data_IF_043591506474
#
_entry.id   IF_043591506474
#
_cell.length_a   1.000
_cell.length_b   1.000
_cell.length_c   1.000
_cell.angle_alpha   90.00
_cell.angle_beta   90.00
_cell.angle_gamma   90.00
#
_symmetry.space_group_name_H-M   'P 1'
#
loop_
_entity.id
_entity.type
_entity.pdbx_description
1 polymer ?
#
# COMPACT_ATOMS: atom_id res chain seq x y z
N UNK A 1 13.23 -5.05 -13.33
CA UNK A 1 14.58 -5.58 -13.61
C UNK A 1 14.07 -7.14 -13.13
N UNK A 2 15.73 -8.01 -13.21
CA UNK A 2 15.92 -9.35 -12.14
C UNK A 2 16.41 -8.28 -11.15
N UNK A 3 16.84 -9.02 -10.22
CA UNK A 3 17.64 -8.45 -8.79
C UNK A 3 19.13 -8.33 -9.00
N UNK A 4 19.85 -9.38 -9.92
CA UNK A 4 20.98 -8.64 -10.57
C UNK A 4 21.15 -7.05 -11.07
N UNK A 5 20.38 -6.94 -12.48
CA UNK A 5 20.21 -5.54 -13.08
C UNK A 5 19.34 -4.87 -12.22
N UNK A 6 18.90 -5.20 -11.62
CA UNK A 6 18.30 -3.86 -10.33
C UNK A 6 19.62 -3.35 -9.66
N UNK A 7 20.56 -4.52 -9.10
CA UNK A 7 21.94 -4.14 -8.57
C UNK A 7 22.85 -3.38 -9.24
N UNK A 8 23.07 -3.82 -10.54
CA UNK A 8 23.74 -2.80 -11.33
C UNK A 8 23.36 -1.93 -11.99
N UNK A 9 22.00 -1.22 -11.83
CA UNK A 9 21.44 -0.32 -12.42
C UNK A 9 21.90 0.60 -11.11
N UNK A 10 21.94 0.33 -9.81
CA UNK A 10 22.11 1.29 -8.63
C UNK A 10 23.23 1.38 -8.90
N UNK A 11 24.50 0.75 -8.78
CA UNK A 11 25.65 1.04 -9.13
C UNK A 11 26.07 1.99 -10.06
N UNK A 12 25.17 1.94 -11.52
CA UNK A 12 25.50 3.03 -12.43
C UNK A 12 24.78 4.64 -11.73
N UNK A 13 23.79 4.32 -10.68
CA UNK A 13 23.67 5.66 -10.23
C UNK A 13 24.84 6.34 -10.09
N UNK A 14 25.46 5.54 -9.03
CA UNK A 14 26.47 5.61 -8.17
C UNK A 14 27.80 6.21 -8.94
N UNK A 15 28.19 5.85 -10.09
CA UNK A 15 29.22 6.41 -11.05
C UNK A 15 28.08 7.48 -11.54
N UNK A 16 26.99 7.17 -12.61
CA UNK A 16 26.67 8.31 -13.24
C UNK A 16 26.83 9.87 -12.62
N UNK A 17 25.98 9.52 -11.19
CA UNK A 17 25.85 10.81 -10.24
C UNK A 17 26.88 11.12 -9.85
N UNK A 18 28.12 10.61 -9.54
CA UNK A 18 29.76 10.59 -8.37
C UNK A 18 29.18 10.25 -7.37
N UNK A 19 28.36 9.56 -6.69
CA UNK A 19 28.51 9.41 -5.18
C UNK A 19 29.12 8.37 -4.57
N UNK A 20 30.29 8.21 -5.36
CA UNK A 20 31.34 7.45 -4.30
C UNK A 20 31.49 7.60 -3.44
N UNK A 21 31.77 9.16 -2.06
CA UNK A 21 32.28 9.36 -1.26
C UNK A 21 31.34 8.50 -0.13
N UNK A 22 29.50 8.48 -0.78
CA UNK A 22 28.75 8.07 0.10
C UNK A 22 28.79 6.56 -0.34
N UNK A 23 29.18 5.65 -1.26
CA UNK A 23 28.85 4.49 -1.55
C UNK A 23 28.08 3.54 -0.28
N UNK A 24 28.80 3.42 0.54
CA UNK A 24 28.98 2.52 1.45
C UNK A 24 27.29 2.86 2.30
N UNK A 25 27.19 4.00 2.59
CA UNK A 25 25.91 4.61 2.93
C UNK A 25 25.01 3.70 2.15
N UNK A 26 24.94 4.44 1.12
CA UNK A 26 23.98 4.43 0.17
C UNK A 26 23.77 2.92 -0.29
N UNK A 27 24.69 1.93 0.06
CA UNK A 27 24.38 0.33 -0.26
C UNK A 27 23.99 -0.15 0.85
N UNK A 28 24.05 0.40 1.97
CA UNK A 28 23.17 0.41 3.36
C UNK A 28 22.29 1.07 3.23
N UNK A 29 21.73 1.84 3.29
CA UNK A 29 20.41 2.60 3.12
C UNK A 29 19.36 1.84 1.54
N UNK A 30 19.92 1.02 0.53
CA UNK A 30 19.40 1.22 -0.55
C UNK A 30 18.39 -0.09 -0.19
N UNK A 31 17.23 0.18 -0.36
CA UNK A 31 15.84 -0.75 -1.08
C UNK A 31 15.41 -0.65 -2.35
N UNK A 32 14.38 -2.26 -2.34
CA UNK A 32 14.28 -2.46 -3.06
C UNK A 32 12.12 -2.89 -3.70
N UNK A 33 11.85 -2.55 -4.56
CA UNK A 33 10.68 -2.39 -4.95
C UNK A 33 10.20 -3.39 -6.15
N UNK A 34 8.99 -4.17 -6.19
CA UNK A 34 8.33 -4.55 -7.46
C UNK A 34 7.55 -3.42 -8.41
N UNK A 35 8.05 -3.50 -9.41
CA UNK A 35 7.34 -2.33 -10.61
C UNK A 35 6.94 -3.49 -11.23
N UNK A 36 5.32 -3.14 -11.89
CA UNK A 36 4.97 -3.31 -13.06
C UNK A 36 5.07 -3.30 -14.09
N UNK A 37 6.05 -4.12 -14.75
CA UNK A 37 7.17 -4.50 -16.40
C UNK A 37 5.99 -4.56 -17.16
N UNK A 38 4.73 -5.25 -17.53
CA UNK A 38 4.35 -6.09 -18.82
C UNK A 38 3.09 -6.44 -18.23
N UNK A 39 2.11 -6.11 -19.00
CA UNK A 39 0.63 -6.69 -19.03
C UNK A 39 0.50 -7.68 -20.58
N UNK A 40 -0.06 -8.52 -20.33
CA UNK A 40 -0.85 -9.72 -21.68
C UNK A 40 -2.40 -9.59 -20.93
N UNK A 41 -3.41 -10.17 -22.49
CA UNK A 41 -4.28 -10.33 -22.29
C UNK A 41 -4.28 -11.63 -21.53
N UNK A 42 -5.11 -12.31 -20.63
CA UNK A 42 -4.92 -12.97 -19.19
C UNK A 42 -6.00 -14.29 -20.76
N UNK A 43 -5.33 -15.43 -20.64
CA UNK A 43 -5.80 -16.44 -21.32
C UNK A 43 -6.27 -17.52 -20.42
N UNK A 44 -5.78 -17.35 -19.00
CA UNK A 44 -6.32 -18.17 -18.35
C UNK A 44 -5.81 -19.96 -18.44
N UNK A 45 -4.96 -19.83 -18.88
CA UNK A 45 -4.25 -21.43 -19.06
C UNK A 45 -3.14 -21.45 -18.27
N UNK A 46 -2.45 -20.47 -17.37
CA UNK A 46 -1.93 -20.64 -16.13
C UNK A 46 -2.91 -20.56 -15.30
N UNK A 47 -2.91 -21.51 -14.02
CA UNK A 47 -3.28 -21.44 -12.59
C UNK A 47 -2.76 -20.51 -12.05
N UNK A 48 -3.37 -19.66 -11.06
CA UNK A 48 -2.65 -19.29 -9.56
C UNK A 48 -1.58 -18.16 -10.33
N UNK A 49 -1.20 -17.72 -11.53
CA UNK A 49 -0.54 -16.77 -11.94
C UNK A 49 -0.85 -15.35 -11.52
N UNK A 50 0.22 -14.06 -11.48
CA UNK A 50 -0.05 -13.52 -11.26
C UNK A 50 -1.13 -12.21 -11.96
N UNK A 51 -2.04 -11.59 -11.62
CA UNK A 51 -2.86 -10.72 -12.33
C UNK A 51 -3.40 -10.14 -11.75
N UNK A 52 -4.09 -8.89 -12.65
CA UNK A 52 -4.85 -7.54 -12.11
C UNK A 52 -6.00 -7.84 -13.10
N UNK A 53 -7.33 -7.53 -12.46
CA UNK A 53 -8.67 -7.84 -12.64
C UNK A 53 -8.95 -8.99 -12.93
N UNK A 54 -10.23 -9.59 -13.92
CA UNK A 54 -10.54 -10.49 -14.48
C UNK A 54 -11.03 -11.58 -13.32
N UNK A 55 -11.36 -12.79 -13.69
CA UNK A 55 -11.25 -14.09 -13.02
C UNK A 55 -10.41 -14.36 -11.97
N UNK A 56 -10.69 -14.13 -10.47
CA UNK A 56 -10.28 -15.23 -9.91
C UNK A 56 -9.69 -16.80 -9.73
N UNK A 57 -8.37 -17.68 -9.49
CA UNK A 57 -8.41 -18.59 -9.16
C UNK A 57 -7.83 -19.17 -7.77
N UNK A 58 -9.68 -19.35 -7.05
CA UNK A 58 -9.86 -19.22 -5.68
C UNK A 58 -9.87 -20.72 -5.06
N UNK A 59 -9.29 -21.00 -4.15
CA UNK A 59 -9.14 -22.28 -3.19
C UNK A 59 -10.46 -22.68 -3.23
N UNK A 60 -10.45 -23.76 -2.89
CA UNK A 60 -12.42 -24.44 -2.89
C UNK A 60 -13.35 -23.97 -1.63
N UNK A 61 -12.80 -23.72 -0.71
CA UNK A 61 -12.98 -22.93 0.73
C UNK A 61 -13.22 -21.60 0.61
N UNK A 62 -13.01 -20.62 -0.26
CA UNK A 62 -13.18 -19.18 -0.24
C UNK A 62 -14.32 -19.18 -1.70
N UNK A 63 -15.50 -19.04 -1.26
CA UNK A 63 -16.35 -18.37 -2.30
C UNK A 63 -15.65 -17.14 -2.97
N UNK A 64 -16.90 -17.01 -3.99
CA UNK A 64 -16.79 -15.62 -4.61
C UNK A 64 -17.39 -14.35 -3.88
N UNK A 65 -16.51 -12.88 -3.21
CA UNK A 65 -16.89 -12.56 -2.32
C UNK A 65 -17.96 -11.49 -3.14
N UNK A 66 -19.02 -11.69 -1.99
CA UNK A 66 -20.66 -11.49 -2.29
C UNK A 66 -20.83 -10.20 -0.86
N UNK A 67 -21.90 -9.07 -0.94
CA UNK A 67 -22.45 -8.62 0.22
C UNK A 67 -23.76 -8.36 0.04
N UNK A 68 -25.00 -7.71 0.18
CA UNK A 68 -26.47 -7.40 -0.08
C UNK A 68 -26.51 -6.60 -1.15
N UNK A 69 -25.61 -6.06 -2.07
CA UNK A 69 -25.73 -4.96 -3.15
C UNK A 69 -25.17 -5.70 -4.22
N UNK A 70 -23.94 -6.96 -4.15
CA UNK A 70 -23.60 -7.39 -5.26
C UNK A 70 -22.24 -8.31 -5.08
N UNK A 71 -21.90 -8.83 -6.09
CA UNK A 71 -20.39 -9.39 -5.95
C UNK A 71 -19.01 -8.68 -6.26
N UNK A 72 -18.25 -8.48 -5.54
CA UNK A 72 -16.66 -7.78 -5.51
C UNK A 72 -15.85 -7.93 -6.54
N UNK A 73 -15.39 -6.94 -7.36
CA UNK A 73 -14.57 -7.44 -8.49
C UNK A 73 -12.78 -7.61 -8.16
N UNK A 74 -12.24 -8.56 -8.65
CA UNK A 74 -10.72 -8.78 -8.14
C UNK A 74 -9.93 -7.23 -8.69
N UNK A 75 -9.26 -7.01 -7.91
CA UNK A 75 -8.58 -5.71 -8.21
C UNK A 75 -7.24 -6.54 -8.58
N UNK A 76 -6.48 -7.19 -7.69
CA UNK A 76 -5.40 -8.88 -8.18
C UNK A 76 -5.46 -9.58 -7.63
N UNK A 77 -4.94 -10.58 -8.14
CA UNK A 77 -4.38 -11.72 -7.55
C UNK A 77 -2.76 -12.01 -7.79
N UNK A 78 -2.41 -12.33 -6.56
CA UNK A 78 -0.63 -11.75 -6.95
C UNK A 78 -0.29 -13.24 -6.00
N UNK A 79 0.78 -13.75 -7.20
CA UNK A 79 2.00 -14.93 -6.56
C UNK A 79 2.94 -14.65 -6.10
N UNK A 80 3.33 -14.92 -4.83
CA UNK A 80 4.14 -14.68 -4.03
C UNK A 80 5.34 -15.14 -4.29
N UNK A 81 4.82 -16.19 -4.56
CA UNK A 81 6.31 -16.98 -5.64
C UNK A 81 7.06 -16.64 -6.74
N UNK A 82 6.15 -15.33 -7.27
CA UNK A 82 6.59 -14.46 -8.72
C UNK A 82 7.25 -13.36 -8.16
N UNK A 83 7.31 -13.28 -7.15
CA UNK A 83 7.88 -11.70 -6.17
C UNK A 83 9.53 -11.69 -5.55
N UNK A 84 10.03 -10.51 -6.06
CA UNK A 84 11.13 -11.05 -5.88
C UNK A 84 11.97 -9.53 -5.33
N UNK A 85 11.91 -9.47 -4.00
CA UNK A 85 12.84 -8.32 -3.36
C UNK A 85 13.76 -8.95 -2.44
N UNK A 86 14.83 -8.33 -1.75
CA UNK A 86 15.73 -8.68 -1.07
C UNK A 86 15.42 -8.24 0.10
N UNK A 87 15.30 -9.44 1.38
CA UNK A 87 14.95 -8.88 2.91
C UNK A 87 13.57 -8.21 2.92
N UNK A 88 12.44 -8.76 1.86
CA UNK A 88 11.12 -8.87 1.80
C UNK A 88 10.48 -9.35 3.14
N UNK A 89 9.40 -8.83 3.36
CA UNK A 89 8.51 -9.10 4.57
C UNK A 89 7.33 -10.45 4.30
N UNK A 90 7.52 -10.17 3.15
CA UNK A 90 6.32 -10.97 1.97
C UNK A 90 6.75 -12.60 2.50
N UNK A 91 5.86 -13.10 2.57
CA UNK A 91 6.18 -14.60 2.19
C UNK A 91 6.66 -15.39 1.24
N UNK A 92 7.22 -16.30 1.40
CA UNK A 92 7.78 -16.54 -0.18
C UNK A 92 6.69 -17.26 -0.94
N UNK A 93 6.00 -17.90 -0.91
CA UNK A 93 4.59 -18.34 -1.17
C UNK A 93 3.59 -18.61 -0.81
N UNK A 94 2.77 -18.20 -1.74
CA UNK A 94 1.11 -18.59 -1.47
C UNK A 94 0.27 -17.23 -2.52
N UNK A 95 -0.50 -16.86 -2.58
CA UNK A 95 -2.00 -16.32 -3.39
C UNK A 95 -2.34 -15.16 -2.33
N UNK A 96 -2.06 -13.98 -2.68
CA UNK A 96 -3.11 -13.03 -2.20
C UNK A 96 -3.95 -12.53 -3.07
N UNK A 97 -5.48 -12.01 -2.65
CA UNK A 97 -6.40 -11.82 -3.60
C UNK A 97 -6.87 -10.38 -3.03
N UNK A 98 -7.08 -9.42 -3.25
CA UNK A 98 -7.34 -8.40 -3.26
C UNK A 98 -8.90 -8.02 -4.28
N UNK A 99 -10.47 -7.69 -3.50
CA UNK A 99 -11.40 -7.59 -4.08
C UNK A 99 -12.22 -6.60 -3.52
N UNK A 100 -12.61 -5.59 -4.34
CA UNK A 100 -13.23 -4.59 -4.17
C UNK A 100 -14.97 -4.23 -4.23
N UNK A 101 -15.07 -4.10 -3.20
CA UNK A 101 -16.99 -4.22 -3.10
C UNK A 101 -17.64 -2.74 -4.10
N UNK A 102 -18.14 -1.70 -3.19
CA UNK A 102 -18.62 -0.43 -3.25
C UNK A 102 -17.19 0.36 -3.44
N UNK A 103 -16.94 0.86 -4.74
CA UNK A 103 -15.54 1.78 -4.82
C UNK A 103 -15.97 2.94 -3.56
N UNK A 104 -16.86 3.62 -3.33
CA UNK A 104 -17.47 4.83 -3.14
C UNK A 104 -17.31 4.53 -1.17
N UNK A 105 -17.18 3.26 -0.75
CA UNK A 105 -17.27 3.19 0.28
C UNK A 105 -16.06 2.64 0.61
N UNK A 106 -14.92 2.31 0.35
CA UNK A 106 -13.69 1.29 0.62
C UNK A 106 -13.99 0.23 1.37
N UNK A 107 -14.75 -0.76 0.59
CA UNK A 107 -15.22 -1.69 1.24
C UNK A 107 -14.41 -2.76 0.14
N UNK A 108 -13.61 -3.64 0.89
CA UNK A 108 -12.46 -4.29 0.51
C UNK A 108 -12.25 -5.93 0.97
N UNK A 109 -12.09 -6.72 0.18
CA UNK A 109 -11.71 -7.98 1.04
C UNK A 109 -10.34 -8.40 0.27
N UNK A 110 -9.68 -9.00 1.33
CA UNK A 110 -8.14 -9.03 1.46
C UNK A 110 -8.28 -11.17 1.78
N UNK A 111 -7.69 -12.14 0.92
CA UNK A 111 -7.74 -13.27 0.65
C UNK A 111 -6.15 -13.66 0.96
N UNK A 112 -5.54 -14.34 1.69
CA UNK A 112 -4.45 -15.06 1.60
C UNK A 112 -4.38 -16.62 1.75
N UNK A 113 -4.17 -17.25 0.34
CA UNK A 113 -3.87 -18.90 0.72
C UNK A 113 -2.50 -19.22 0.00
N UNK A 114 -2.35 -20.21 1.03
CA UNK A 114 -0.59 -20.88 0.90
C UNK A 114 -1.27 -22.29 0.72
N UNK A 115 -1.50 -22.65 0.16
CA UNK A 115 -1.96 -24.21 -0.64
C UNK A 115 -1.56 -24.74 -1.87
N UNK A 116 -1.71 -26.01 -2.08
CA UNK A 116 -1.17 -25.95 -3.67
C UNK A 116 -1.75 -25.57 -4.87
N UNK A 117 -1.59 -25.19 -5.96
CA UNK A 117 -1.90 -24.66 -6.85
C UNK A 117 -2.89 -25.70 -7.49
N UNK A 118 -3.11 -26.86 -7.66
CA UNK A 118 -3.90 -27.36 -8.43
C UNK A 118 -4.94 -27.14 -7.57
N UNK A 119 -5.37 -27.28 -6.76
CA UNK A 119 -6.60 -27.03 -5.61
C UNK A 119 -7.48 -25.56 -5.96
N UNK A 120 -6.43 -24.85 -6.57
CA UNK A 120 -7.33 -23.67 -7.32
C UNK A 120 -8.27 -23.99 -8.65
N UNK A 121 -9.27 -23.22 -8.30
CA UNK A 121 -10.59 -23.57 -9.48
C UNK A 121 -10.65 -22.14 -9.70
N UNK A 122 -10.50 -21.53 -11.12
CA UNK A 122 -10.93 -20.26 -11.55
C UNK A 122 -12.75 -20.07 -11.07
N UNK A 123 -13.30 -18.93 -10.44
CA UNK A 123 -14.60 -18.89 -10.02
C UNK A 123 -15.06 -17.70 -11.05
N UNK A 124 -16.49 -17.90 -11.72
CA UNK A 124 -17.23 -17.09 -12.25
C UNK A 124 -17.94 -15.87 -10.84
N UNK A 125 -18.38 -14.48 -11.39
CA UNK A 125 -19.26 -13.87 -10.22
C UNK A 125 -20.58 -14.91 -10.28
N UNK A 126 -21.07 -14.86 -9.07
CA UNK A 126 -22.14 -15.61 -9.30
C UNK A 126 -23.51 -15.06 -9.88
N UNK A 127 -24.08 -16.10 -10.52
CA UNK A 127 -25.36 -15.74 -11.20
C UNK A 127 -26.32 -14.94 -11.09
N UNK A 128 -26.72 -13.96 -11.43
CA UNK A 128 -28.46 -13.33 -11.42
C UNK A 128 -27.32 -12.07 -10.27
N UNK A 129 -26.17 -11.98 -9.54
CA UNK A 129 -25.89 -10.87 -8.81
C UNK A 129 -25.61 -9.54 -9.58
N UNK A 130 -25.65 -8.26 -9.04
CA UNK A 130 -25.07 -7.11 -9.66
C UNK A 130 -23.64 -7.12 -9.35
N UNK A 131 -23.17 -6.55 -10.43
CA UNK A 131 -21.58 -6.26 -10.51
C UNK A 131 -21.60 -4.98 -9.85
N UNK A 132 -20.93 -4.41 -8.79
CA UNK A 132 -20.28 -3.74 -7.86
C UNK A 132 -19.16 -2.68 -8.49
N UNK A 133 -19.02 -3.21 -9.86
CA UNK A 133 -18.22 -1.60 -10.68
C UNK A 133 -18.49 -1.34 -10.77
N UNK A 134 -18.73 0.58 -10.16
CA UNK A 134 -18.52 1.49 -10.82
C UNK A 134 -18.80 2.04 -12.49
N UNK A 135 -17.37 1.36 -12.72
CA UNK A 135 -17.30 2.45 -14.57
C UNK A 135 -17.80 1.29 -15.27
N UNK A 136 -18.07 -0.33 -15.53
CA UNK A 136 -18.82 -1.18 -15.47
C UNK A 136 -19.44 -1.76 -15.07
N UNK A 137 -20.99 -1.60 -15.12
CA UNK A 137 -21.80 -2.46 -14.17
C UNK A 137 -22.36 -3.63 -15.08
N UNK A 138 -22.16 -4.24 -16.07
CA UNK A 138 -22.40 -5.38 -16.94
C UNK A 138 -20.87 -5.92 -17.26
N UNK A 139 -19.62 -6.02 -17.22
CA UNK A 139 -18.54 -6.75 -16.72
C UNK A 139 -17.84 -6.53 -15.44
N UNK A 140 -16.97 -7.70 -14.84
CA UNK A 140 -16.14 -7.51 -14.08
C UNK A 140 -14.80 -6.50 -14.83
N UNK A 141 -13.58 -6.16 -14.03
CA UNK A 141 -12.86 -6.19 -14.67
C UNK A 141 -12.07 -6.76 -15.40
N UNK A 142 -11.65 -6.51 -16.76
CA UNK A 142 -11.20 -7.38 -17.83
C UNK A 142 -9.82 -7.43 -17.20
N UNK A 143 -9.45 -9.14 -17.47
CA UNK A 143 -8.52 -9.87 -16.77
C UNK A 143 -6.67 -9.31 -17.90
N UNK A 144 -5.65 -9.04 -16.87
CA UNK A 144 -4.35 -8.76 -17.96
C UNK A 144 -3.72 -9.77 -16.91
N UNK A 145 -2.56 -10.74 -17.29
CA UNK A 145 -1.45 -11.20 -16.71
C UNK A 145 -0.26 -10.36 -16.73
N UNK A 146 0.22 -10.06 -15.23
CA UNK A 146 0.61 -8.95 -15.00
C UNK A 146 2.19 -9.92 -14.41
N UNK A 147 2.97 -8.70 -15.11
CA UNK A 147 4.76 -9.20 -14.91
C UNK A 147 5.29 -8.12 -13.85
N UNK A 148 6.21 -8.39 -12.97
CA UNK A 148 6.39 -7.58 -12.08
C UNK A 148 8.23 -7.71 -12.31
N UNK A 149 8.84 -6.66 -11.87
CA UNK A 149 10.78 -6.56 -11.95
C UNK A 149 10.70 -6.04 -11.11
N UNK A 150 12.03 -6.24 -10.23
CA UNK A 150 12.94 -4.98 -9.02
C UNK A 150 13.36 -3.70 -9.86
N UNK A 151 12.93 -2.93 -8.97
CA UNK A 151 13.75 -2.10 -9.03
C UNK A 151 14.54 -1.26 -7.56
N UNK A 152 15.65 -0.81 -7.59
CA UNK A 152 16.20 -0.23 -6.25
C UNK A 152 15.76 1.23 -6.08
N UNK A 153 15.52 1.52 -4.84
CA UNK A 153 15.00 2.83 -4.53
C UNK A 153 16.02 3.06 -3.12
N UNK A 154 16.26 4.60 -2.53
CA UNK A 154 16.17 4.84 -1.15
C UNK A 154 14.93 5.75 -0.99
N UNK A 155 14.83 5.62 0.37
CA UNK A 155 14.27 6.65 1.38
C UNK A 155 14.14 8.31 1.31
N UNK A 156 12.93 8.77 0.55
CA UNK A 156 12.93 10.14 1.02
C UNK A 156 13.08 10.17 2.79
N UNK A 157 14.15 11.11 2.63
CA UNK A 157 14.03 11.78 4.14
C UNK A 157 14.78 11.11 4.91
N UNK A 158 15.38 10.05 4.38
CA UNK A 158 16.89 9.56 5.49
C UNK A 158 17.83 10.44 5.04
N UNK A 159 19.02 10.27 6.31
CA UNK A 159 20.03 11.30 6.60
C UNK A 159 21.09 11.06 5.13
N UNK A 160 20.94 10.43 4.51
CA UNK A 160 21.84 9.97 3.40
C UNK A 160 21.09 10.65 1.81
N UNK A 161 19.97 10.62 1.96
CA UNK A 161 19.10 11.24 0.69
C UNK A 161 19.20 12.89 1.16
N UNK A 162 19.19 13.51 2.01
CA UNK A 162 18.96 14.45 2.95
C UNK A 162 20.64 15.08 2.39
N UNK A 163 21.82 14.30 2.70
CA UNK A 163 23.11 14.80 1.96
C UNK A 163 23.07 14.85 0.53
N UNK A 164 22.69 13.87 -0.28
CA UNK A 164 22.70 14.11 -1.83
C UNK A 164 21.89 15.03 -2.60
N UNK A 165 20.40 15.47 -1.75
CA UNK A 165 19.81 16.51 -2.46
C UNK A 165 20.39 17.67 -1.86
N UNK A 166 21.17 18.28 -1.19
CA UNK A 166 21.90 19.22 -0.96
C UNK A 166 22.89 18.87 -2.45
N UNK A 167 23.43 17.78 -2.23
CA UNK A 167 24.70 17.79 -2.97
C UNK A 167 24.57 17.68 -4.55
N UNK A 168 23.38 17.10 -4.78
CA UNK A 168 22.93 16.77 -6.52
C UNK A 168 21.67 16.56 -6.49
N UNK A 169 20.57 17.28 -6.59
CA UNK A 169 19.22 17.56 -6.90
C UNK A 169 18.45 16.63 -7.42
N UNK A 170 19.28 16.57 -8.74
CA UNK A 170 19.07 15.74 -10.33
C UNK A 170 19.08 14.11 -9.64
N UNK A 171 20.29 13.91 -9.11
CA UNK A 171 20.27 12.39 -8.01
C UNK A 171 19.27 11.86 -7.03
N UNK A 172 18.97 12.93 -6.46
CA UNK A 172 17.96 12.85 -5.40
C UNK A 172 16.77 12.54 -6.15
N UNK A 173 16.31 13.15 -6.88
CA UNK A 173 15.29 12.97 -7.90
C UNK A 173 15.04 11.71 -8.72
N UNK A 174 16.23 11.02 -9.03
CA UNK A 174 16.62 10.23 -9.45
C UNK A 174 16.62 8.32 -9.06
N UNK A 175 16.88 8.83 -7.63
CA UNK A 175 17.49 7.47 -7.03
C UNK A 175 16.57 7.09 -5.23
N UNK A 176 15.26 8.26 -5.37
CA UNK A 176 14.34 8.18 -4.06
C UNK A 176 12.70 7.73 -5.23
N UNK A 177 12.94 8.50 -6.34
CA UNK A 177 11.83 8.05 -7.03
C UNK A 177 12.27 7.78 -8.96
N UNK A 178 13.16 6.76 -8.95
CA UNK A 178 13.48 6.31 -10.19
C UNK A 178 12.12 5.80 -10.93
N UNK A 179 11.40 5.64 -10.83
CA UNK A 179 9.76 5.40 -10.97
C UNK A 179 9.15 6.82 -10.65
N UNK A 180 8.87 7.84 -11.59
CA UNK A 180 8.41 8.93 -11.28
C UNK A 180 6.35 8.58 -11.41
N UNK A 181 6.13 8.35 -10.04
CA UNK A 181 4.73 8.96 -9.28
C UNK A 181 3.78 7.80 -10.36
N UNK A 182 4.13 7.19 -11.27
CA UNK A 182 2.74 6.38 -11.68
C UNK A 182 3.08 5.13 -12.48
N UNK A 183 3.37 3.86 -11.67
CA UNK A 183 3.43 2.52 -12.08
C UNK A 183 2.78 1.97 -10.84
N UNK A 184 2.10 0.96 -11.28
CA UNK A 184 1.19 -0.09 -10.21
C UNK A 184 3.11 -1.09 -9.60
N UNK A 185 2.47 -1.13 -8.35
CA UNK A 185 3.85 -1.65 -7.99
C UNK A 185 3.58 -2.43 -6.48
N UNK A 186 4.45 -3.51 -5.26
CA UNK A 186 4.46 -3.91 -4.46
C UNK A 186 5.75 -3.81 -3.98
N UNK A 187 5.42 -3.44 -2.14
CA UNK A 187 5.98 -3.00 -1.14
C UNK A 187 6.81 -1.45 -1.63
N UNK A 188 6.08 -0.49 -2.53
CA UNK A 188 7.08 0.80 -2.74
C UNK A 188 6.07 1.78 -1.85
N UNK A 189 6.18 2.59 -2.41
CA UNK A 189 6.07 4.11 -1.74
C UNK A 189 4.46 4.82 -2.56
N UNK A 190 4.03 5.60 -2.03
CA UNK A 190 2.66 6.07 -2.43
C UNK A 190 2.91 7.38 -3.62
N UNK A 191 1.87 8.19 -3.88
CA UNK A 191 2.49 9.40 -4.77
C UNK A 191 2.96 10.38 -3.43
N UNK A 192 2.37 10.40 -2.46
CA UNK A 192 2.14 11.34 -1.11
C UNK A 192 3.90 11.40 -0.39
N UNK A 193 4.06 9.90 -0.45
CA UNK A 193 4.76 9.38 0.08
C UNK A 193 4.61 9.25 1.90
N UNK A 194 3.50 9.48 2.09
CA UNK A 194 3.07 9.37 3.41
C UNK A 194 2.53 7.91 4.00
N UNK A 195 2.87 7.11 4.77
CA UNK A 195 2.51 5.97 5.72
C UNK A 195 1.95 6.14 7.21
N UNK A 196 1.91 7.60 7.42
CA UNK A 196 1.95 7.40 9.10
C UNK A 196 0.30 7.94 9.20
N UNK A 197 -0.74 8.02 8.13
CA UNK A 197 -2.00 7.59 8.48
C UNK A 197 -2.38 6.47 8.29
N UNK A 198 -2.13 5.92 7.61
CA UNK A 198 -2.25 4.20 7.82
C UNK A 198 -1.43 3.59 8.41
N UNK A 199 -0.41 3.81 9.46
CA UNK A 199 0.11 3.34 10.39
C UNK A 199 -0.49 3.39 11.56
N UNK A 200 -1.00 4.63 11.81
CA UNK A 200 -1.65 4.47 13.06
C UNK A 200 -3.03 4.26 12.96
N UNK A 201 -4.14 3.96 11.67
CA UNK A 201 -5.23 3.41 11.93
C UNK A 201 -5.01 1.90 12.10
N UNK A 202 -3.88 1.07 11.41
CA UNK A 202 -3.07 -0.01 11.39
C UNK A 202 -3.35 -0.42 12.95
N UNK A 203 -2.85 0.68 13.60
CA UNK A 203 -2.53 0.06 15.17
C UNK A 203 -3.51 0.51 16.55
N UNK A 204 -4.73 1.01 15.54
CA UNK A 204 -6.16 1.14 16.42
C UNK A 204 -6.55 2.47 16.87
N UNK A 205 -5.76 3.54 16.28
CA UNK A 205 -6.00 4.99 15.88
C UNK A 205 -6.77 5.40 15.14
N UNK A 206 -8.03 4.98 14.29
CA UNK A 206 -8.57 5.51 13.63
C UNK A 206 -8.80 7.24 13.52
N UNK A 207 -9.31 7.91 14.17
CA UNK A 207 -9.35 8.49 14.50
C UNK A 207 -8.50 9.63 14.23
N UNK A 208 -7.12 9.27 14.21
CA UNK A 208 -5.89 9.78 13.86
C UNK A 208 -5.44 10.01 12.79
N UNK A 209 -5.97 9.17 11.71
CA UNK A 209 -5.72 9.04 10.40
C UNK A 209 -5.12 10.33 9.56
N UNK A 210 -5.68 11.30 9.55
CA UNK A 210 -5.59 13.01 9.33
C UNK A 210 -5.12 13.48 9.82
N UNK A 211 -4.58 13.52 11.25
CA UNK A 211 -4.28 14.27 12.47
C UNK A 211 -2.81 14.22 11.78
N UNK A 212 -2.28 15.69 11.70
CA UNK A 212 -0.88 15.99 11.59
C UNK A 212 -0.03 16.11 12.91
N UNK A 213 0.60 14.97 13.21
CA UNK A 213 1.34 14.49 14.37
C UNK A 213 2.47 14.60 13.92
N UNK A 214 3.38 15.52 14.09
CA UNK A 214 4.77 15.74 13.60
C UNK A 214 5.91 14.48 15.05
N UNK A 215 5.78 13.31 14.08
CA UNK A 215 6.61 12.20 14.86
C UNK A 215 8.08 12.24 14.55
N UNK A 216 8.16 13.16 13.48
CA UNK A 216 9.70 13.18 13.01
C UNK A 216 10.37 14.27 13.46
N UNK A 217 9.92 15.46 14.43
CA UNK A 217 10.44 16.30 14.94
C UNK A 217 10.62 16.52 16.75
N UNK A 218 10.79 14.98 17.24
CA UNK A 218 11.14 15.01 18.88
C UNK A 218 10.42 15.17 19.29
N UNK A 219 10.45 15.65 20.47
CA UNK A 219 10.05 16.48 21.89
C UNK A 219 9.74 17.61 21.56
N UNK A 220 10.06 18.35 20.26
CA UNK A 220 9.89 19.72 20.63
C UNK A 220 8.78 20.75 21.04
N UNK A 221 8.89 21.81 20.57
CA UNK A 221 7.60 22.20 21.04
C UNK A 221 6.37 22.33 20.32
N UNK A 222 6.85 22.21 19.08
CA UNK A 222 5.61 22.44 18.10
C UNK A 222 4.64 21.01 17.90
N UNK A 223 5.32 19.67 18.81
CA UNK A 223 4.60 18.72 19.02
C UNK A 223 3.68 18.54 19.60
N UNK A 224 3.79 19.43 20.94
CA UNK A 224 3.18 19.69 22.44
C UNK A 224 2.18 20.92 22.07
N UNK A 225 2.32 21.65 21.10
CA UNK A 225 1.49 22.50 20.86
C UNK A 225 0.24 21.83 19.81
N UNK A 226 0.59 21.37 18.83
CA UNK A 226 -0.18 20.25 18.37
C UNK A 226 -0.96 19.74 19.24
N UNK A 227 -0.27 18.96 19.70
CA UNK A 227 -1.19 17.76 21.21
C UNK A 227 -2.25 18.00 22.08
N UNK A 228 -1.43 19.60 22.58
CA UNK A 228 -2.84 20.90 23.28
C UNK A 228 -3.46 21.42 22.59
N UNK A 229 -3.76 21.56 20.85
CA UNK A 229 -4.55 21.95 20.25
C UNK A 229 -5.67 21.34 19.89
N UNK A 230 -4.48 19.59 19.68
CA UNK A 230 -5.85 18.68 19.25
C UNK A 230 -7.07 18.25 20.44
N UNK A 231 -6.06 17.97 22.00
CA UNK A 231 -7.15 17.90 23.48
C UNK A 231 -7.74 18.72 23.43
N UNK A 232 -7.85 20.06 23.29
CA UNK A 232 -8.67 21.49 23.26
C UNK A 232 -9.83 21.39 22.30
N UNK A 233 -9.57 21.20 21.09
CA UNK A 233 -10.50 21.78 19.84
C UNK A 233 -11.79 19.76 20.36
N UNK A 234 -10.90 18.63 20.87
CA UNK A 234 -11.82 17.58 20.69
C UNK A 234 -13.10 18.09 22.19
N UNK A 235 -11.99 18.66 23.52
CA UNK A 235 -13.19 18.60 24.80
C UNK A 235 -13.57 20.05 24.49
N UNK A 236 -13.54 20.67 23.42
CA UNK A 236 -14.51 21.62 23.37
C UNK A 236 -16.12 21.21 22.31
N UNK A 237 -15.31 19.98 21.40
CA UNK A 237 -16.47 19.86 21.11
C UNK A 237 -17.24 18.78 21.91
N UNK A 238 -17.01 18.18 22.61
CA UNK A 238 -17.40 17.30 23.73
C UNK A 238 -18.39 18.32 24.20
N UNK A 239 -18.22 19.33 24.89
CA UNK A 239 -19.36 20.41 25.47
C UNK A 239 -20.26 21.00 24.34
N UNK A 240 -20.35 20.61 23.47
CA UNK A 240 -21.03 20.97 21.94
C UNK A 240 -22.40 20.75 22.13
N UNK A 241 -23.13 20.64 21.08
CA UNK A 241 -24.29 20.65 21.07
C UNK A 241 -24.97 19.36 19.83
N UNK A 242 -23.36 18.85 18.87
CA UNK A 242 -23.64 18.09 17.99
C UNK A 242 -23.18 16.43 18.53
N UNK A 243 -24.39 15.63 18.70
CA UNK A 243 -24.18 14.25 19.52
C UNK A 243 -23.06 13.33 18.59
N UNK A 244 -23.20 13.37 17.14
CA UNK A 244 -22.25 12.69 16.17
C UNK A 244 -20.72 13.41 16.32
N UNK A 245 -20.89 14.62 16.47
CA UNK A 245 -19.58 15.17 16.86
C UNK A 245 -18.72 14.99 18.08
N UNK A 246 -19.59 15.02 19.21
CA UNK A 246 -18.96 14.35 20.56
C UNK A 246 -18.60 13.04 20.55
N UNK A 247 -19.69 12.45 19.97
CA UNK A 247 -19.08 11.02 20.23
C UNK A 247 -17.52 10.48 19.58
N UNK A 248 -17.30 11.05 18.14
CA UNK A 248 -16.21 11.09 17.65
C UNK A 248 -15.04 12.23 18.56
N UNK A 249 -15.64 12.83 19.12
CA UNK A 249 -14.39 13.93 19.55
C UNK A 249 -14.25 13.06 20.94
N UNK A 250 -15.37 12.04 21.71
CA UNK A 250 -14.69 11.32 22.78
C UNK A 250 -13.84 9.97 22.41
N UNK A 251 -13.94 9.47 21.54
CA UNK A 251 -13.03 8.68 20.86
C UNK A 251 -12.20 9.49 20.38
N UNK A 252 -11.76 10.39 19.69
CA UNK A 252 -10.77 11.00 19.40
C UNK A 252 -9.62 11.61 20.46
N UNK A 253 -10.43 12.21 21.80
CA UNK A 253 -9.47 12.21 22.77
C UNK A 253 -9.39 11.15 23.56
N UNK A 254 -9.44 9.71 23.46
CA UNK A 254 -9.18 8.85 24.03
C UNK A 254 -7.30 8.42 23.04
N UNK A 255 -7.68 8.41 22.00
CA UNK A 255 -7.14 7.86 21.18
C UNK A 255 -5.79 8.83 21.09
N UNK A 256 -5.82 9.90 21.23
CA UNK A 256 -4.94 11.18 21.15
C UNK A 256 -4.25 10.83 22.68
N UNK A 257 -4.92 10.63 23.80
CA UNK A 257 -4.00 10.28 25.18
C UNK A 257 -3.32 9.34 25.17
N UNK A 258 -3.84 7.79 24.53
CA UNK A 258 -3.37 6.75 24.31
C UNK A 258 -2.22 6.87 23.20
N UNK A 259 -2.43 7.53 22.42
CA UNK A 259 -0.87 7.61 21.46
C UNK A 259 0.08 8.40 21.66
N UNK A 260 -0.22 9.90 22.54
CA UNK A 260 0.92 10.42 23.81
C UNK A 260 1.54 9.51 24.55
N UNK A 261 0.97 8.74 25.37
CA UNK A 261 1.34 7.76 26.28
C UNK A 261 2.56 7.19 25.83
N UNK A 262 2.44 6.34 24.83
CA UNK A 262 2.56 5.44 24.11
C UNK A 262 3.91 5.91 22.56
N UNK A 263 4.39 7.29 22.29
CA UNK A 263 4.95 8.25 21.52
C UNK A 263 6.08 7.66 21.33
N UNK A 264 6.97 7.25 22.78
CA UNK A 264 8.31 6.64 21.70
C UNK A 264 8.15 5.08 21.33
N UNK A 265 7.41 4.53 21.13
CA UNK A 265 7.01 3.28 20.99
C UNK A 265 6.55 3.12 19.41
N UNK A 266 5.69 4.23 18.98
CA UNK A 266 5.42 4.82 17.67
C UNK A 266 6.64 5.72 16.26
N UNK A 267 7.41 6.55 17.60
CA UNK A 267 8.52 6.98 16.99
C UNK A 267 9.61 5.85 16.48
N UNK A 268 9.68 4.30 17.14
CA UNK A 268 10.49 3.24 17.23
C UNK A 268 10.13 2.56 15.80
N UNK A 269 8.50 2.62 15.45
CA UNK A 269 8.02 1.80 14.32
C UNK A 269 7.47 2.67 13.97
N UNK A 270 7.37 3.48 13.12
CA UNK A 270 6.89 4.49 12.14
C UNK A 270 6.74 3.65 11.02
N UNK A 271 7.94 3.39 10.39
CA UNK A 271 8.18 2.75 9.52
C UNK A 271 7.73 1.34 9.32
N UNK A 272 6.68 1.02 10.29
CA UNK A 272 5.96 -0.94 10.46
C UNK A 272 4.90 -0.27 9.43
N UNK A 273 4.20 0.84 8.91
CA UNK A 273 3.20 0.67 8.31
C UNK A 273 4.33 0.74 6.49
N UNK A 274 3.51 -0.34 6.02
CA UNK A 274 3.87 -0.39 4.12
C UNK A 274 3.22 -0.10 3.29
N UNK A 275 2.95 0.19 2.64
CA UNK A 275 2.82 0.38 0.95
C UNK A 275 2.72 -1.11 0.30
N UNK A 276 2.62 -2.12 0.80
CA UNK A 276 2.26 -3.34 -0.10
C UNK A 276 1.92 -3.15 -1.46
N UNK A 277 0.54 -2.84 -1.93
CA UNK A 277 0.55 -2.18 -3.35
C UNK A 277 0.06 -1.45 -3.46
N UNK A 278 0.29 -0.34 -4.72
CA UNK A 278 -0.41 0.66 -5.34
C UNK A 278 -0.77 -0.01 -6.80
N UNK A 279 -1.98 0.35 -7.43
CA UNK A 279 -2.39 -0.15 -8.74
C UNK A 279 -2.89 1.20 -8.80
N UNK A 280 -2.30 1.78 -10.39
CA UNK A 280 -2.66 2.82 -10.98
C UNK A 280 -4.07 2.43 -11.59
N UNK A 281 -4.65 3.34 -12.43
CA UNK A 281 -5.66 3.47 -13.50
C UNK A 281 -5.08 2.54 -14.73
N UNK A 282 -5.26 1.42 -14.66
CA UNK A 282 -4.87 1.23 -16.06
C UNK A 282 -5.67 0.59 -17.13
N UNK A 283 -5.74 0.92 -18.31
CA UNK A 283 -6.75 0.76 -19.98
C UNK A 283 -6.83 -0.71 -20.27
N UNK A 284 -5.84 -1.43 -19.28
CA UNK A 284 -5.69 -2.81 -20.59
C UNK A 284 -6.22 -3.56 -19.45
N UNK A 285 -7.14 -3.19 -18.71
CA UNK A 285 -7.87 -4.08 -17.69
C UNK A 285 -9.14 -2.86 -17.26
N UNK A 286 -9.39 -1.90 -18.03
CA UNK A 286 -10.29 -0.85 -18.10
C UNK A 286 -10.93 -0.59 -16.31
N UNK A 287 -9.92 -0.45 -15.76
CA UNK A 287 -9.48 0.15 -14.21
C UNK A 287 -9.42 1.31 -14.69
N UNK A 288 -10.45 2.78 -14.12
CA UNK A 288 -10.25 4.12 -13.43
C UNK A 288 -10.73 4.24 -12.20
N UNK A 289 -9.60 5.14 -11.50
CA UNK A 289 -9.70 5.49 -10.25
C UNK A 289 -9.85 6.73 -10.30
N UNK A 290 -11.03 7.43 -10.13
CA UNK A 290 -11.77 8.55 -10.80
C UNK A 290 -10.55 9.71 -11.64
N UNK A 291 -9.69 10.61 -11.57
CA UNK A 291 -9.16 11.10 -12.49
C UNK A 291 -7.47 10.12 -12.43
N UNK A 292 -7.39 9.51 -12.98
CA UNK A 292 -6.61 8.60 -13.25
C UNK A 292 -6.03 8.14 -11.68
N UNK A 293 -6.13 7.95 -10.65
CA UNK A 293 -5.83 7.56 -9.08
C UNK A 293 -5.11 6.42 -9.31
N UNK A 294 -4.84 5.66 -7.54
CA UNK A 294 -4.71 4.76 -7.50
C UNK A 294 -5.22 3.79 -6.36
N UNK A 295 -5.69 2.71 -6.17
CA UNK A 295 -5.90 1.83 -5.45
C UNK A 295 -4.41 1.46 -4.35
N UNK A 296 -4.32 2.29 -3.39
CA UNK A 296 -3.25 1.52 -2.15
C UNK A 296 -3.66 0.55 -1.22
N UNK A 297 -2.96 -0.19 -1.06
CA UNK A 297 -2.95 -1.19 0.16
C UNK A 297 -2.06 -1.30 1.19
N UNK A 298 -1.89 -1.11 2.82
CA UNK A 298 -1.32 -0.62 3.53
C UNK A 298 -1.21 -1.91 4.56
N UNK A 299 -0.21 -2.39 5.06
CA UNK A 299 -0.40 -3.40 6.19
C UNK A 299 0.99 -3.17 6.87
N UNK A 300 0.85 -3.78 8.45
CA UNK A 300 2.28 -3.29 8.90
C UNK A 300 3.36 -4.42 8.63
N UNK A 301 4.35 -4.36 8.38
CA UNK A 301 5.37 -5.12 8.56
C UNK A 301 5.12 -6.49 9.03
N UNK A 302 4.56 -6.36 10.32
CA UNK A 302 4.49 -7.70 11.50
C UNK A 302 3.94 -8.16 11.28
N UNK A 303 2.73 -7.56 10.82
CA UNK A 303 1.22 -8.65 10.08
C UNK A 303 2.33 -9.56 9.20
N UNK A 304 2.84 -8.89 8.12
CA UNK A 304 2.94 -9.46 6.82
C UNK A 304 4.25 -11.01 6.92
N UNK A 305 4.85 -10.45 7.91
CA UNK A 305 6.17 -11.72 8.35
C UNK A 305 5.36 -12.53 9.36
N UNK A 306 4.40 -12.41 10.22
CA UNK A 306 3.34 -13.39 10.82
C UNK A 306 2.16 -14.12 9.75
N UNK A 307 2.73 -13.90 8.52
CA UNK A 307 1.59 -14.23 7.45
C UNK A 307 0.31 -13.58 7.79
N UNK A 308 0.00 -12.87 8.71
CA UNK A 308 -1.19 -12.38 9.62
C UNK A 308 -1.89 -11.15 7.86
N UNK A 309 -2.87 -11.70 7.27
CA UNK A 309 -3.27 -10.22 6.60
C UNK A 309 -4.94 -10.53 7.19
N UNK A 310 -5.17 -10.38 8.08
CA UNK A 310 -6.83 -9.53 8.66
C UNK A 310 -6.66 -8.46 9.14
N UNK A 311 -5.47 -7.66 9.36
CA UNK A 311 -5.27 -6.32 9.62
C UNK A 311 -4.85 -5.74 7.93
N UNK A 312 -5.28 -4.72 7.58
CA UNK A 312 -4.69 -3.82 5.88
C UNK A 312 -6.00 -2.99 6.49
N UNK A 313 -5.64 -1.91 5.22
CA UNK A 313 -5.90 -0.61 4.85
C UNK A 313 -6.05 -0.30 3.42
N UNK A 314 -7.10 -0.50 2.97
CA UNK A 314 -7.00 -0.13 1.67
C UNK A 314 -7.87 1.07 1.08
N UNK A 315 -7.40 2.30 0.21
CA UNK A 315 -8.24 3.54 -0.38
C UNK A 315 -7.55 3.60 -1.51
N UNK A 316 -8.96 4.29 -2.15
CA UNK A 316 -8.39 5.80 -3.72
C UNK A 316 -7.77 6.38 -2.95
N UNK A 317 -7.00 6.98 -3.91
CA UNK A 317 -6.20 8.28 -4.18
C UNK A 317 -6.33 8.61 -5.48
N UNK A 318 -6.61 9.65 -5.42
CA UNK A 318 -6.53 10.53 -6.94
C UNK A 318 -6.61 11.97 -6.54
N UNK A 319 -5.55 13.29 -7.24
CA UNK A 319 -5.15 14.29 -7.22
C UNK A 319 -6.46 15.24 -7.10
#
# INVERSE_FOLDING_TARGET
MTMQNALEEFESWIERHRLHPYEDELKQARKFHNILKKTEAEDYTSKGNTRIGGLPDLPPDIDYPVNEDGYYNLLFQLNLSEIKVDKSPLPDSGILYLFQGDAQSGDYQLYFYDGPLENLNRKEPPEGMVNLNEEDNENPFKGVKATFGVMPYLDHGSEITEKIEALNPTAFDEICFPSRKYHSHILGDTVEGDSTGPYRLLKGFPSLYYDVLYDELGDGPEYQEQYNRLIAKAEKNIMGNDEALKAYSKRHLSELKRYHQEREIHLQSKDEALCLFGIESLDECEMCWNDAGFVYLFMLRSDLENRDFSNFHAFIWSS
#
